data_IF_848737941379
#
_entry.id   IF_848737941379
#
_cell.length_a   1.000
_cell.length_b   1.000
_cell.length_c   1.000
_cell.angle_alpha   90.00
_cell.angle_beta   90.00
_cell.angle_gamma   90.00
#
_symmetry.space_group_name_H-M   'P 1'
#
loop_
_entity.id
_entity.type
_entity.pdbx_description
1 polymer ?
#
# COMPACT_ATOMS: atom_id res chain seq x y z
N UNK A 1 24.05 15.81 12.99
CA UNK A 1 23.94 15.87 11.55
C UNK A 1 23.42 14.96 10.59
N UNK A 2 22.29 15.18 10.12
CA UNK A 2 21.57 14.33 9.55
C UNK A 2 22.29 14.30 7.87
N UNK A 3 23.27 12.98 7.37
CA UNK A 3 22.80 13.22 6.06
C UNK A 3 22.08 12.15 5.29
N UNK A 4 21.50 11.98 4.50
CA UNK A 4 20.75 11.36 3.68
C UNK A 4 20.66 10.74 2.02
N UNK A 5 20.35 9.71 1.51
CA UNK A 5 20.64 9.42 0.18
C UNK A 5 19.55 8.34 -0.47
N UNK A 6 18.98 8.55 -1.51
CA UNK A 6 18.02 7.78 -1.71
C UNK A 6 18.07 6.57 -3.23
N UNK A 7 17.62 5.47 -3.13
CA UNK A 7 17.54 4.72 -4.51
C UNK A 7 16.75 4.20 -4.97
N UNK A 8 16.54 4.79 -6.67
CA UNK A 8 15.37 3.95 -6.91
C UNK A 8 15.53 2.20 -7.18
N UNK A 9 14.42 1.78 -7.03
CA UNK A 9 13.98 0.57 -7.23
C UNK A 9 12.61 0.63 -8.32
N UNK A 10 12.75 -0.43 -8.88
CA UNK A 10 11.66 -1.21 -10.11
C UNK A 10 11.09 -2.30 -9.65
N UNK A 11 9.98 -2.55 -9.20
CA UNK A 11 9.18 -3.54 -8.64
C UNK A 11 8.59 -4.58 -9.79
N UNK A 12 8.69 -5.53 -10.58
CA UNK A 12 8.18 -6.66 -11.12
C UNK A 12 7.37 -7.03 -10.54
N UNK A 13 6.14 -6.91 -11.16
CA UNK A 13 4.81 -8.10 -10.61
C UNK A 13 4.69 -9.02 -11.34
N UNK A 14 5.09 -10.22 -10.10
CA UNK A 14 4.33 -11.52 -10.79
C UNK A 14 3.53 -12.47 -11.37
N UNK A 15 2.29 -11.28 -11.67
CA UNK A 15 1.15 -11.36 -12.56
C UNK A 15 0.97 -10.24 -12.72
N UNK A 16 0.43 -9.22 -13.99
CA UNK A 16 -0.11 -8.38 -14.06
C UNK A 16 -1.44 -8.00 -13.50
N UNK A 17 -0.57 -6.95 -12.67
CA UNK A 17 -2.23 -6.17 -11.55
C UNK A 17 -3.04 -5.29 -11.82
N UNK A 18 -4.42 -6.01 -12.82
CA UNK A 18 -5.25 -5.13 -12.94
C UNK A 18 -5.78 -3.67 -12.07
N UNK A 19 -6.34 -2.81 -11.89
CA UNK A 19 -6.54 -2.16 -11.03
C UNK A 19 -7.80 -0.64 -11.94
N UNK A 20 -8.64 0.03 -11.59
CA UNK A 20 -9.42 0.94 -12.20
C UNK A 20 -9.32 1.79 -13.20
N UNK A 21 -7.51 2.04 -13.38
CA UNK A 21 -7.12 3.27 -14.14
C UNK A 21 -6.26 2.30 -15.32
N UNK A 22 -5.78 0.63 -15.64
CA UNK A 22 -5.37 0.05 -16.62
C UNK A 22 -4.42 -1.16 -15.23
N UNK A 23 -3.55 -1.80 -16.47
CA UNK A 23 -3.20 -3.13 -16.20
C UNK A 23 -1.58 -2.41 -15.76
N UNK A 24 -1.03 -2.92 -14.02
CA UNK A 24 0.53 -2.61 -13.46
C UNK A 24 1.10 -3.82 -14.16
N UNK A 25 2.19 -4.36 -14.69
CA UNK A 25 3.40 -4.73 -15.06
C UNK A 25 4.43 -4.27 -13.88
N UNK A 26 4.83 -3.53 -13.45
CA UNK A 26 5.87 -2.97 -12.78
C UNK A 26 5.52 -1.76 -11.96
N UNK A 27 5.87 -1.79 -10.92
CA UNK A 27 6.10 0.00 -9.67
C UNK A 27 7.70 0.17 -9.66
N UNK A 28 7.78 1.32 -9.84
CA UNK A 28 9.03 2.27 -9.49
C UNK A 28 8.82 2.18 -8.30
N UNK A 29 9.80 2.61 -6.91
CA UNK A 29 9.91 3.28 -5.45
C UNK A 29 11.19 3.61 -5.54
N UNK A 30 11.35 4.46 -4.16
CA UNK A 30 12.57 5.14 -4.01
C UNK A 30 12.70 4.55 -2.36
N UNK A 31 13.69 4.26 -2.11
CA UNK A 31 14.12 3.60 -0.61
C UNK A 31 15.18 5.30 -0.09
N UNK A 32 14.80 6.00 0.43
CA UNK A 32 15.60 6.71 1.86
C UNK A 32 16.04 6.22 2.57
N UNK A 33 17.32 6.34 2.80
CA UNK A 33 18.26 6.66 4.02
C UNK A 33 18.62 7.83 4.81
N UNK A 34 18.68 7.89 5.61
CA UNK A 34 19.14 8.84 6.69
C UNK A 34 19.82 8.35 7.82
N UNK A 35 21.07 8.99 7.87
CA UNK A 35 21.85 8.69 9.23
C UNK A 35 21.98 9.98 9.65
N UNK A 36 22.41 9.97 11.05
CA UNK A 36 22.76 10.67 11.93
C UNK A 36 24.70 10.37 11.89
N UNK A 37 25.11 11.66 12.03
CA UNK A 37 26.80 10.98 11.87
C UNK A 37 27.32 11.22 13.42
N UNK A 38 26.65 11.09 14.64
CA UNK A 38 26.54 11.08 15.94
C UNK A 38 26.75 9.27 15.62
N UNK A 39 26.01 8.57 15.06
CA UNK A 39 25.08 7.24 14.98
C UNK A 39 25.81 6.68 13.70
N UNK A 40 26.74 7.19 13.13
CA UNK A 40 27.13 6.25 11.72
C UNK A 40 26.74 4.98 11.59
N UNK A 41 26.68 4.44 11.90
CA UNK A 41 26.49 2.69 12.02
C UNK A 41 24.62 2.12 12.02
N UNK A 42 23.95 3.44 12.38
CA UNK A 42 22.52 3.53 12.35
C UNK A 42 22.33 3.76 11.18
N UNK A 43 21.02 3.16 10.47
CA UNK A 43 20.83 3.33 9.24
C UNK A 43 18.98 3.55 8.99
N UNK A 44 18.47 4.82 9.18
CA UNK A 44 17.32 4.94 8.94
C UNK A 44 16.19 4.24 7.61
N UNK A 45 15.34 3.89 7.73
CA UNK A 45 15.05 3.47 6.07
C UNK A 45 13.60 3.59 5.74
N UNK A 46 13.06 4.33 4.69
CA UNK A 46 11.57 4.62 4.70
C UNK A 46 11.28 4.21 3.09
N UNK A 47 10.44 3.94 2.82
CA UNK A 47 10.14 4.04 0.98
C UNK A 47 9.42 4.91 0.69
N UNK A 48 9.48 5.87 -0.53
CA UNK A 48 8.82 6.79 -1.00
C UNK A 48 8.04 5.93 -2.15
N UNK A 49 7.01 5.77 -2.13
CA UNK A 49 6.20 4.72 -2.65
C UNK A 49 5.06 5.54 -3.52
N UNK A 50 5.88 6.14 -4.77
CA UNK A 50 4.90 7.09 -5.88
C UNK A 50 4.30 5.71 -6.43
N UNK A 51 3.25 6.02 -7.22
CA UNK A 51 2.48 5.22 -7.49
C UNK A 51 2.14 6.04 -9.03
N UNK A 52 2.81 5.93 -10.14
CA UNK A 52 2.40 6.47 -11.07
C UNK A 52 1.05 5.92 -12.04
N UNK A 53 0.12 7.04 -12.31
CA UNK A 53 -0.64 7.18 -12.94
C UNK A 53 -1.95 7.24 -11.83
N UNK A 54 -1.42 7.26 -10.52
CA UNK A 54 -2.94 7.38 -9.24
C UNK A 54 -2.00 7.97 -8.18
N UNK A 55 -1.02 7.90 -7.98
CA UNK A 55 -0.55 9.12 -6.52
C UNK A 55 -0.43 10.05 -6.79
N UNK A 56 -1.08 11.22 -6.31
CA UNK A 56 -1.14 12.50 -6.11
C UNK A 56 -0.01 12.87 -6.09
N UNK A 57 1.18 12.23 -5.96
CA UNK A 57 2.93 13.19 -6.28
C UNK A 57 3.36 12.51 -7.67
N UNK A 58 2.29 11.79 -8.65
CA UNK A 58 2.86 11.58 -9.90
C UNK A 58 3.31 12.73 -11.06
N UNK A 59 4.04 13.73 -10.85
CA UNK A 59 4.36 14.35 -11.15
C UNK A 59 6.13 14.02 -11.58
N UNK A 60 6.45 15.04 -13.08
CA UNK A 60 7.86 14.53 -13.71
C UNK A 60 8.81 15.04 -12.86
N UNK A 61 9.05 15.90 -11.97
CA UNK A 61 9.85 16.62 -11.16
C UNK A 61 9.97 15.85 -10.19
N UNK A 62 9.06 14.41 -9.63
CA UNK A 62 9.12 13.67 -8.55
C UNK A 62 10.47 13.49 -7.52
N UNK A 63 11.63 12.97 -8.77
CA UNK A 63 12.62 12.24 -8.76
C UNK A 63 13.77 13.82 -7.84
N UNK A 64 13.75 14.64 -8.84
CA UNK A 64 14.72 15.76 -8.52
C UNK A 64 14.23 16.45 -7.47
N UNK A 65 12.92 16.27 -7.39
CA UNK A 65 12.52 17.05 -5.50
C UNK A 65 13.33 16.10 -4.43
N UNK A 66 12.81 14.54 -4.42
CA UNK A 66 13.72 13.90 -3.61
C UNK A 66 14.78 13.96 -3.51
N UNK A 67 15.69 13.92 -4.65
CA UNK A 67 16.99 14.42 -4.73
C UNK A 67 17.69 15.66 -3.67
N UNK A 68 16.29 16.61 -3.74
CA UNK A 68 16.95 18.15 -3.14
C UNK A 68 16.43 17.99 -1.89
N UNK A 69 15.50 16.90 -1.15
CA UNK A 69 15.47 16.52 -0.02
C UNK A 69 16.47 15.98 0.65
N UNK A 70 16.79 14.82 -0.38
CA UNK A 70 17.97 14.34 0.21
C UNK A 70 19.47 14.74 0.41
N UNK A 71 19.53 16.27 -0.04
CA UNK A 71 20.60 17.22 -0.13
C UNK A 71 21.27 18.22 0.46
N UNK A 72 19.46 17.95 1.25
CA UNK A 72 19.17 19.26 2.08
C UNK A 72 18.46 18.79 3.24
N UNK A 73 18.77 17.50 3.63
CA UNK A 73 17.75 17.04 4.98
C UNK A 73 17.75 17.06 6.21
N UNK A 74 18.81 18.27 6.31
CA UNK A 74 18.76 19.01 7.84
C UNK A 74 17.65 20.02 7.85
N UNK A 75 17.49 20.89 6.67
CA UNK A 75 16.90 21.65 6.54
C UNK A 75 15.51 20.91 6.25
N UNK A 76 15.26 20.02 5.96
CA UNK A 76 13.49 19.22 5.64
C UNK A 76 13.27 18.70 6.92
N UNK A 77 13.87 18.85 7.84
CA UNK A 77 13.73 17.39 9.13
C UNK A 77 12.63 17.33 10.13
N UNK A 78 12.66 19.54 10.49
CA UNK A 78 11.67 19.79 11.44
C UNK A 78 9.90 20.08 10.63
N UNK A 79 10.48 20.20 8.96
CA UNK A 79 9.10 21.11 8.44
C UNK A 79 8.98 20.04 7.21
N UNK A 80 9.14 19.28 6.87
CA UNK A 80 8.81 18.31 5.48
C UNK A 80 7.40 17.81 4.90
N UNK A 81 7.08 17.88 6.58
CA UNK A 81 5.32 17.88 6.30
C UNK A 81 4.67 19.19 5.33
N UNK A 82 5.39 20.31 5.87
CA UNK A 82 4.27 21.47 5.30
C UNK A 82 5.05 21.77 3.88
N UNK A 83 6.60 21.69 4.20
CA UNK A 83 7.41 21.73 2.61
C UNK A 83 7.21 20.78 1.58
N UNK A 84 6.77 19.58 1.80
CA UNK A 84 6.42 18.83 0.52
C UNK A 84 4.91 18.16 0.42
N UNK A 85 3.90 19.31 1.34
CA UNK A 85 2.69 18.76 1.21
C UNK A 85 2.16 18.37 -0.53
N UNK A 86 2.46 18.58 -1.66
CA UNK A 86 2.31 17.79 -2.89
C UNK A 86 3.42 16.66 -3.19
N UNK A 87 3.92 16.25 -2.51
CA UNK A 87 4.65 14.84 -2.38
C UNK A 87 4.43 14.07 -1.28
N UNK A 88 3.42 13.15 -1.30
CA UNK A 88 2.73 12.86 -0.01
C UNK A 88 3.52 11.46 0.34
N UNK A 89 4.47 10.80 -0.59
CA UNK A 89 4.75 9.54 -0.93
C UNK A 89 6.14 9.95 0.24
N UNK A 90 6.70 10.96 -0.28
CA UNK A 90 8.52 11.63 0.08
C UNK A 90 8.09 12.08 1.64
N UNK A 91 7.23 12.53 1.62
CA UNK A 91 6.85 12.64 3.51
C UNK A 91 6.91 11.51 4.19
N UNK A 92 5.71 10.43 3.48
CA UNK A 92 5.82 8.90 4.38
C UNK A 92 6.96 8.58 4.19
N UNK A 93 8.33 8.55 3.00
CA UNK A 93 9.18 7.95 3.17
C UNK A 93 9.77 8.24 4.20
N UNK A 94 10.25 9.52 4.45
CA UNK A 94 10.92 10.54 5.77
C UNK A 94 10.69 10.46 6.80
N UNK A 95 8.97 10.11 6.95
CA UNK A 95 8.82 9.51 8.02
C UNK A 95 8.90 8.19 8.50
N UNK A 96 9.03 7.48 8.34
CA UNK A 96 9.51 6.19 8.04
C UNK A 96 10.49 6.14 8.61
N UNK A 97 11.52 6.50 7.74
CA UNK A 97 13.13 6.20 8.09
C UNK A 97 13.26 7.39 9.18
N UNK A 98 12.75 8.31 9.39
CA UNK A 98 13.09 8.91 10.71
C UNK A 98 12.71 8.41 12.05
N UNK A 99 11.04 7.85 11.79
CA UNK A 99 11.17 6.56 13.13
C UNK A 99 11.72 5.43 13.60
N UNK A 100 12.41 4.98 12.40
CA UNK A 100 13.08 3.64 11.94
C UNK A 100 14.72 4.19 12.76
N UNK A 101 15.09 5.48 12.39
CA UNK A 101 16.30 5.96 13.05
C UNK A 101 16.50 5.98 14.56
N UNK A 102 15.05 6.17 15.09
CA UNK A 102 14.91 6.83 16.42
C UNK A 102 14.92 5.44 17.13
N UNK A 103 14.30 4.39 16.60
CA UNK A 103 14.08 3.17 17.07
C UNK A 103 15.77 2.27 16.78
N UNK A 104 16.61 2.83 16.87
CA UNK A 104 17.62 2.34 16.38
C UNK A 104 18.09 1.42 15.27
N UNK A 105 17.08 1.86 14.07
CA UNK A 105 17.27 1.30 12.98
C UNK A 105 17.09 -0.25 12.84
N UNK A 106 16.31 -0.92 13.30
CA UNK A 106 15.80 -2.04 13.68
C UNK A 106 14.80 -2.65 12.62
N UNK A 107 14.46 -1.57 11.64
CA UNK A 107 13.47 -1.98 10.82
C UNK A 107 12.11 -2.05 11.43
N UNK A 108 11.49 -1.45 12.46
CA UNK A 108 10.61 -1.67 13.14
C UNK A 108 10.27 -0.22 14.00
N UNK A 109 9.53 0.48 12.52
CA UNK A 109 9.31 2.18 13.11
C UNK A 109 8.69 2.34 13.98
N UNK A 110 7.68 1.38 14.07
CA UNK A 110 6.37 1.19 15.30
C UNK A 110 6.31 0.11 16.25
N UNK A 111 6.93 0.19 17.46
CA UNK A 111 7.08 -1.16 18.21
C UNK A 111 6.18 -1.38 18.75
N UNK A 112 5.47 -2.75 18.87
CA UNK A 112 3.95 -3.26 18.97
C UNK A 112 4.07 -4.43 19.49
N UNK A 113 3.06 -5.03 19.90
CA UNK A 113 2.59 -6.34 20.10
C UNK A 113 2.75 -7.09 18.73
N UNK A 114 2.29 -6.18 17.96
CA UNK A 114 1.98 -6.75 16.58
C UNK A 114 3.45 -7.22 16.43
N UNK A 115 4.32 -6.17 15.97
CA UNK A 115 5.11 -6.24 15.44
C UNK A 115 6.72 -7.15 16.06
N UNK A 116 5.97 -7.42 17.45
CA UNK A 116 7.16 -8.47 18.15
C UNK A 116 6.22 -10.20 18.02
N UNK A 117 5.44 -10.34 17.74
CA UNK A 117 4.81 -11.38 16.88
C UNK A 117 3.64 -12.00 18.55
N UNK A 118 3.86 -10.93 18.98
CA UNK A 118 2.33 -11.22 20.77
C UNK A 118 0.84 -10.80 20.23
N UNK A 119 1.14 -10.41 19.17
CA UNK A 119 -0.59 -9.55 18.38
C UNK A 119 -0.88 -10.37 17.59
N UNK A 120 -1.82 -10.23 16.64
CA UNK A 120 -2.40 -10.33 15.45
C UNK A 120 -3.52 -9.58 14.98
N UNK A 121 -3.37 -8.84 13.42
CA UNK A 121 -4.71 -8.27 12.72
C UNK A 121 -5.26 -8.75 12.12
N UNK A 122 -6.70 -8.58 12.72
CA UNK A 122 -7.89 -9.50 11.11
C UNK A 122 -7.63 -8.28 10.03
N UNK A 123 -7.15 -9.59 9.11
CA UNK A 123 -7.51 -8.99 7.30
C UNK A 123 -8.60 -9.69 6.86
N UNK A 124 -9.06 -9.15 5.75
CA UNK A 124 -10.10 -9.44 4.69
C UNK A 124 -8.70 -10.50 3.91
N UNK A 125 -9.47 -11.23 3.33
CA UNK A 125 -9.28 -12.05 1.72
C UNK A 125 -9.70 -10.92 0.70
N UNK A 126 -8.68 -10.43 -0.28
CA UNK A 126 -9.26 -9.55 -1.16
C UNK A 126 -9.27 -10.90 -2.42
N UNK A 127 -10.44 -10.47 -3.23
CA UNK A 127 -11.03 -11.10 -4.13
C UNK A 127 -10.79 -9.99 -5.29
N UNK A 128 -9.50 -10.25 -6.25
CA UNK A 128 -9.27 -9.60 -7.00
C UNK A 128 -10.36 -9.71 -8.49
N UNK A 129 -10.63 -8.07 -9.19
CA UNK A 129 -11.38 -8.70 -10.84
C UNK A 129 -10.97 -9.66 -11.26
N UNK A 130 -11.69 -10.57 -11.72
CA UNK A 130 -11.34 -11.32 -12.81
C UNK A 130 -12.24 -12.17 -13.58
N UNK A 131 -12.89 -13.04 -14.27
CA UNK A 131 -14.17 -13.80 -14.67
C UNK A 131 -14.36 -14.00 -13.49
N UNK A 132 -16.00 -14.21 -13.58
CA UNK A 132 -16.71 -14.74 -12.43
C UNK A 132 -16.49 -16.42 -11.88
N UNK A 133 -15.99 -17.25 -13.07
CA UNK A 133 -14.97 -18.46 -12.62
C UNK A 133 -14.02 -18.28 -11.73
N UNK A 134 -13.04 -17.34 -11.90
CA UNK A 134 -11.82 -17.41 -11.14
C UNK A 134 -11.92 -16.53 -9.97
N UNK A 135 -13.05 -15.78 -10.08
CA UNK A 135 -13.52 -15.04 -8.59
C UNK A 135 -13.98 -16.29 -7.70
N UNK A 136 -15.08 -16.90 -8.25
CA UNK A 136 -15.07 -18.32 -7.18
C UNK A 136 -14.12 -18.76 -6.46
N UNK A 137 -12.77 -19.34 -7.85
CA UNK A 137 -11.68 -19.87 -7.45
C UNK A 137 -10.76 -19.19 -6.27
N UNK A 138 -11.03 -17.77 -6.11
CA UNK A 138 -10.30 -17.08 -5.27
C UNK A 138 -10.98 -17.01 -4.17
N UNK A 139 -12.10 -17.15 -4.00
CA UNK A 139 -13.08 -16.57 -2.86
C UNK A 139 -12.80 -18.28 -2.00
N UNK A 140 -12.97 -19.60 -2.98
CA UNK A 140 -12.83 -20.64 -2.19
C UNK A 140 -11.10 -21.28 -1.66
N UNK A 141 -10.04 -20.42 -2.24
CA UNK A 141 -9.04 -20.31 -1.73
C UNK A 141 -8.98 -19.40 -0.66
N UNK A 142 -9.44 -18.97 -0.24
CA UNK A 142 -9.55 -17.80 0.81
C UNK A 142 -10.28 -18.51 2.06
N UNK A 143 -11.83 -18.62 1.75
CA UNK A 143 -11.93 -19.34 3.09
C UNK A 143 -11.77 -21.01 2.85
N UNK A 144 -11.08 -21.90 2.32
CA UNK A 144 -9.85 -22.89 2.68
C UNK A 144 -8.92 -22.26 3.62
N UNK A 145 -8.68 -21.22 3.39
CA UNK A 145 -6.87 -20.44 4.40
C UNK A 145 -7.50 -19.59 5.48
N UNK A 146 -8.60 -19.87 5.79
CA UNK A 146 -9.58 -19.78 7.20
C UNK A 146 -9.73 -18.12 7.36
N UNK A 147 -10.27 -17.22 5.93
CA UNK A 147 -10.90 -16.06 6.14
C UNK A 147 -12.13 -16.04 6.53
N UNK A 148 -12.53 -15.32 7.36
CA UNK A 148 -13.51 -15.46 7.89
C UNK A 148 -14.31 -14.17 7.26
N UNK A 149 -13.85 -12.97 6.25
CA UNK A 149 -14.04 -11.75 5.69
C UNK A 149 -13.62 -12.03 4.54
N UNK A 150 -13.86 -11.55 3.36
CA UNK A 150 -13.85 -11.62 2.26
C UNK A 150 -14.30 -10.40 1.62
N UNK A 151 -13.41 -9.40 0.78
CA UNK A 151 -13.38 -8.23 -0.03
C UNK A 151 -13.78 -8.54 -1.53
N UNK A 152 -14.39 -8.19 -2.29
CA UNK A 152 -14.61 -8.08 -3.64
C UNK A 152 -14.82 -6.70 -4.07
N UNK A 153 -14.20 -6.82 -4.89
CA UNK A 153 -14.09 -5.73 -5.91
C UNK A 153 -15.39 -5.57 -7.31
N UNK A 154 -15.84 -4.72 -7.19
CA UNK A 154 -17.64 -4.65 -8.05
C UNK A 154 -17.50 -3.41 -8.88
N UNK A 155 -18.36 -3.45 -9.46
CA UNK A 155 -18.34 -2.26 -10.57
C UNK A 155 -17.27 -2.44 -12.29
N UNK A 156 -16.58 -3.63 -12.13
CA UNK A 156 -16.06 -3.68 -13.60
C UNK A 156 -16.83 -4.74 -14.49
N UNK A 157 -17.68 -5.97 -13.97
CA UNK A 157 -18.76 -7.00 -14.53
C UNK A 157 -19.97 -6.36 -14.97
N UNK A 158 -21.18 -6.90 -15.74
CA UNK A 158 -21.87 -6.77 -15.07
C UNK A 158 -22.51 -6.56 -14.15
N UNK A 159 -23.97 -5.83 -13.66
CA UNK A 159 -24.14 -5.98 -12.35
C UNK A 159 -25.09 -7.13 -11.88
N UNK A 160 -25.95 -7.30 -12.84
CA UNK A 160 -26.15 -8.39 -12.51
C UNK A 160 -25.47 -9.93 -11.72
N UNK A 161 -24.51 -9.93 -12.71
CA UNK A 161 -23.65 -11.05 -12.51
C UNK A 161 -22.99 -10.80 -11.38
N UNK A 162 -22.41 -10.17 -11.01
CA UNK A 162 -21.82 -9.55 -9.06
C UNK A 162 -22.99 -9.90 -8.49
N UNK A 163 -24.31 -9.49 -8.36
CA UNK A 163 -24.99 -9.61 -7.36
C UNK A 163 -25.61 -11.06 -8.03
N UNK A 164 -25.59 -11.72 -8.62
CA UNK A 164 -25.74 -13.18 -8.45
C UNK A 164 -24.21 -13.97 -7.60
N UNK A 165 -23.39 -13.74 -8.13
CA UNK A 165 -21.51 -14.21 -7.78
C UNK A 165 -22.30 -13.83 -5.83
N UNK A 166 -22.51 -12.70 -5.26
CA UNK A 166 -22.95 -12.52 -4.32
C UNK A 166 -23.85 -13.54 -3.26
N UNK A 167 -25.21 -13.41 -4.34
CA UNK A 167 -26.03 -14.02 -3.69
C UNK A 167 -25.61 -15.86 -3.33
N UNK A 168 -24.92 -15.90 -4.16
CA UNK A 168 -24.10 -17.56 -4.47
C UNK A 168 -23.67 -17.84 -3.15
N UNK A 169 -22.50 -16.95 -2.76
CA UNK A 169 -21.98 -16.91 -1.44
C UNK A 169 -23.03 -16.77 -0.35
N UNK A 170 -23.84 -15.86 -0.09
CA UNK A 170 -24.58 -16.05 0.68
C UNK A 170 -25.59 -17.20 1.17
N UNK A 171 -25.48 -17.79 0.19
CA UNK A 171 -26.43 -19.22 0.27
C UNK A 171 -25.48 -20.68 0.45
N UNK A 172 -24.18 -20.32 0.42
CA UNK A 172 -23.29 -20.98 0.93
C UNK A 172 -22.98 -20.50 2.11
N UNK A 173 -22.63 -19.46 2.69
CA UNK A 173 -21.94 -19.01 3.83
C UNK A 173 -22.86 -18.35 4.55
N UNK A 174 -23.23 -18.68 5.96
CA UNK A 174 -24.56 -17.36 6.74
C UNK A 174 -23.47 -16.24 7.00
N UNK A 175 -23.95 -15.54 7.23
CA UNK A 175 -23.48 -14.05 7.58
C UNK A 175 -22.47 -14.03 8.77
N UNK A 176 -22.79 -14.75 9.68
CA UNK A 176 -21.53 -15.21 11.25
C UNK A 176 -20.59 -15.68 10.54
N UNK A 177 -20.75 -16.99 9.43
CA UNK A 177 -19.54 -17.75 9.46
C UNK A 177 -18.55 -17.20 8.37
N UNK A 178 -19.04 -15.85 7.22
CA UNK A 178 -18.55 -15.37 6.22
C UNK A 178 -19.21 -13.72 6.06
N UNK A 179 -18.20 -13.19 6.53
CA UNK A 179 -18.20 -11.72 6.05
C UNK A 179 -18.06 -11.38 4.64
N UNK A 180 -19.03 -10.25 3.92
CA UNK A 180 -18.57 -9.79 2.84
C UNK A 180 -18.50 -8.09 2.84
N UNK A 181 -17.53 -7.79 2.01
CA UNK A 181 -17.24 -6.70 1.87
C UNK A 181 -17.53 -6.35 0.41
N UNK A 182 -17.73 -5.42 0.01
CA UNK A 182 -17.75 -4.78 -1.79
C UNK A 182 -16.63 -3.66 -1.54
N UNK A 183 -16.17 -3.00 -2.91
CA UNK A 183 -15.32 -2.03 -3.26
C UNK A 183 -15.77 -1.91 -4.64
N UNK A 184 -16.39 -0.68 -4.50
CA UNK A 184 -16.37 -0.34 -5.94
C UNK A 184 -15.82 0.55 -6.46
N UNK A 185 -15.03 1.24 -6.11
CA UNK A 185 -13.87 2.19 -6.36
C UNK A 185 -14.02 3.31 -7.18
N UNK A 186 -15.36 3.54 -7.14
CA UNK A 186 -16.34 4.36 -7.98
C UNK A 186 -16.79 4.65 -8.92
N UNK A 187 -17.03 3.01 -9.30
CA UNK A 187 -17.69 2.75 -10.60
C UNK A 187 -19.48 3.04 -10.91
N UNK A 188 -19.95 3.83 -9.96
CA UNK A 188 -21.51 4.00 -9.54
C UNK A 188 -21.28 5.40 -9.70
N UNK A 189 -21.94 6.25 -10.16
CA UNK A 189 -23.24 6.97 -9.57
C UNK A 189 -23.92 7.22 -8.77
N UNK A 190 -23.72 8.64 -7.62
CA UNK A 190 -24.55 8.66 -6.68
C UNK A 190 -25.77 8.29 -6.74
N UNK A 191 -26.85 8.01 -7.79
CA UNK A 191 -27.95 7.91 -8.27
C UNK A 191 -28.26 6.33 -8.47
N UNK A 192 -27.05 5.54 -8.42
CA UNK A 192 -27.44 4.03 -8.55
C UNK A 192 -26.81 3.46 -7.67
#
# INVERSE_FOLDING_TARGET
MLHSSYSKYILDFNKPSWTSRGVLIQKETYFIRVVDAAKPFLVGIGECSVFRGLGADDVPDYEKKLAEVCWNIEEYKDCYKEKLKEYPSIIFGLETAFADLENEAKMTPFPSDFTEGKGFIKINGLIWMDSQEEMKKQIDAKIDAGFSCVKMKIGALDFDSEVELLRSLRKRYSKEKLQLRVDANGAFSVDE
#
